data_IF_201682124406
#
_entry.id   IF_201682124406
#
_cell.length_a   1.000
_cell.length_b   1.000
_cell.length_c   1.000
_cell.angle_alpha   90.00
_cell.angle_beta   90.00
_cell.angle_gamma   90.00
#
_symmetry.space_group_name_H-M   'P 1'
#
loop_
_entity.id
_entity.type
_entity.pdbx_description
1 polymer ?
#
# COMPACT_ATOMS: atom_id res chain seq x y z
N UNK A 1 -48.46 -15.62 -4.23
CA UNK A 1 -46.99 -15.15 -4.22
C UNK A 1 -46.09 -15.59 -3.99
N UNK A 2 -45.32 -16.42 -5.09
CA UNK A 2 -44.09 -16.81 -4.92
C UNK A 2 -43.16 -15.79 -4.28
N UNK A 3 -42.62 -16.13 -3.78
CA UNK A 3 -41.19 -14.70 -3.34
C UNK A 3 -39.70 -15.91 -3.65
N UNK A 4 -39.26 -15.25 -5.23
CA UNK A 4 -38.08 -15.99 -5.09
C UNK A 4 -37.36 -14.92 -4.48
N UNK A 5 -36.53 -15.06 -3.57
CA UNK A 5 -35.03 -14.70 -2.94
C UNK A 5 -34.50 -14.51 -3.94
N UNK A 6 -34.26 -13.79 -4.49
CA UNK A 6 -32.10 -13.88 -5.19
C UNK A 6 -31.38 -13.95 -4.12
N UNK A 7 -31.16 -14.79 -3.94
CA UNK A 7 -29.61 -14.73 -2.97
C UNK A 7 -28.10 -14.68 -4.02
N UNK A 8 -27.98 -12.82 -3.83
CA UNK A 8 -26.52 -12.75 -4.83
C UNK A 8 -25.91 -13.29 -3.50
N UNK A 9 -25.14 -14.13 -4.46
CA UNK A 9 -24.15 -14.65 -3.50
C UNK A 9 -23.08 -14.15 -3.69
N UNK A 10 -22.35 -12.98 -3.03
CA UNK A 10 -20.95 -12.42 -3.31
C UNK A 10 -19.84 -13.20 -2.94
N UNK A 11 -19.35 -14.02 -3.91
CA UNK A 11 -18.52 -14.54 -3.94
C UNK A 11 -17.45 -13.66 -3.74
N UNK A 12 -16.93 -13.07 -2.58
CA UNK A 12 -15.97 -12.57 -2.27
C UNK A 12 -14.91 -14.18 -1.86
N UNK A 13 -13.95 -13.93 -3.51
CA UNK A 13 -13.04 -14.99 -3.15
C UNK A 13 -12.16 -14.87 -1.80
N UNK A 14 -11.94 -15.96 -1.09
CA UNK A 14 -11.27 -15.93 0.51
C UNK A 14 -9.94 -16.39 -0.19
N UNK A 15 -9.06 -15.06 -0.41
CA UNK A 15 -7.38 -14.64 -0.34
C UNK A 15 -7.69 -14.34 1.01
N UNK A 16 -6.74 -14.60 1.87
CA UNK A 16 -6.46 -13.79 2.87
C UNK A 16 -5.14 -12.92 3.03
N UNK A 17 -5.80 -12.01 2.23
CA UNK A 17 -5.44 -10.16 2.50
C UNK A 17 -4.78 -10.32 4.25
N UNK A 18 -3.70 -10.27 4.20
CA UNK A 18 -2.85 -10.05 5.72
C UNK A 18 -3.04 -8.35 6.07
N UNK A 19 -4.46 -8.25 6.64
CA UNK A 19 -4.45 -6.73 7.63
C UNK A 19 -3.78 -6.88 8.37
N UNK A 20 -2.91 -5.54 8.41
CA UNK A 20 -2.18 -5.14 10.22
C UNK A 20 -2.67 -3.93 10.76
N UNK A 21 -2.01 -3.78 11.99
CA UNK A 21 -2.66 -2.32 12.31
C UNK A 21 -1.89 -1.72 11.99
N UNK A 22 -2.07 -0.39 12.04
CA UNK A 22 -1.04 1.16 12.65
C UNK A 22 -0.59 1.02 13.71
N UNK A 23 0.83 1.16 13.98
CA UNK A 23 1.30 1.48 15.42
C UNK A 23 1.77 3.06 15.26
N UNK A 24 0.58 3.76 16.03
CA UNK A 24 0.64 5.13 16.31
C UNK A 24 2.09 5.47 17.49
N UNK A 25 2.81 6.66 17.10
CA UNK A 25 3.25 7.56 17.69
C UNK A 25 3.09 8.89 17.36
N UNK A 26 3.26 9.73 18.80
CA UNK A 26 2.64 10.57 19.32
C UNK A 26 3.82 11.71 18.15
N UNK A 27 5.13 11.18 17.97
CA UNK A 27 5.99 11.80 17.13
C UNK A 27 6.71 10.61 16.36
N UNK A 28 6.77 10.64 14.93
CA UNK A 28 7.58 9.49 14.43
C UNK A 28 8.82 10.03 14.18
N UNK A 29 10.23 9.07 14.69
CA UNK A 29 11.13 9.82 14.90
C UNK A 29 11.75 9.34 13.60
N UNK A 30 13.00 9.73 13.15
CA UNK A 30 13.78 9.45 11.96
C UNK A 30 13.89 11.02 10.31
N UNK A 31 14.98 10.71 10.00
CA UNK A 31 15.15 11.19 9.05
C UNK A 31 13.73 11.62 8.46
N UNK A 32 13.19 12.43 7.60
CA UNK A 32 12.12 12.82 6.61
C UNK A 32 12.12 13.91 6.03
N UNK A 33 13.68 14.28 5.50
CA UNK A 33 14.22 15.44 4.96
C UNK A 33 13.74 15.07 3.23
N UNK A 34 12.60 15.07 2.77
CA UNK A 34 12.36 14.98 1.13
C UNK A 34 12.60 15.86 1.04
N UNK A 35 12.84 15.63 -0.62
CA UNK A 35 12.98 17.18 -1.71
C UNK A 35 12.00 17.16 -1.94
N UNK A 36 11.89 18.89 -2.87
CA UNK A 36 10.73 18.80 -2.89
C UNK A 36 9.53 18.59 -3.96
N UNK A 37 10.24 17.58 -4.46
CA UNK A 37 9.09 16.43 -5.25
C UNK A 37 9.00 15.21 -5.06
N UNK A 38 9.62 14.74 -3.92
CA UNK A 38 9.90 13.60 -3.13
C UNK A 38 8.83 13.37 -2.03
N UNK A 39 7.43 12.00 -2.42
CA UNK A 39 6.48 12.16 -1.19
C UNK A 39 6.72 10.65 -0.45
N UNK A 40 8.20 10.00 -1.11
CA UNK A 40 8.07 8.34 -0.96
C UNK A 40 10.13 8.52 -1.14
N UNK A 41 10.80 7.94 -0.09
CA UNK A 41 12.09 7.21 -0.08
C UNK A 41 11.41 5.64 0.64
N UNK A 42 12.20 4.44 -0.49
CA UNK A 42 11.84 3.37 -0.53
C UNK A 42 12.68 2.62 -1.03
N UNK A 43 12.93 1.14 -0.88
CA UNK A 43 13.58 0.34 -1.44
C UNK A 43 12.20 -1.02 -1.47
N UNK A 44 12.36 -1.16 -2.74
CA UNK A 44 11.66 -2.39 -2.96
C UNK A 44 12.69 -3.48 -3.72
N UNK A 45 12.07 -4.89 -3.63
CA UNK A 45 12.58 -6.43 -4.50
C UNK A 45 11.06 -6.94 -4.80
N UNK A 46 10.66 -6.51 -6.48
CA UNK A 46 9.80 -7.04 -7.27
C UNK A 46 10.05 -6.91 -8.50
N UNK A 47 9.52 -6.88 -9.43
CA UNK A 47 9.02 -7.18 -10.82
C UNK A 47 9.31 -6.17 -11.59
N UNK A 48 10.04 -5.36 -12.43
CA UNK A 48 9.61 -4.47 -12.95
C UNK A 48 10.20 -2.88 -12.62
N UNK A 49 10.54 -2.70 -11.35
CA UNK A 49 10.77 -1.97 -10.63
C UNK A 49 12.77 -1.57 -10.52
N UNK A 50 12.41 -0.02 -10.82
CA UNK A 50 13.61 0.30 -11.08
C UNK A 50 13.60 1.82 -9.80
N UNK A 51 12.73 1.85 -9.19
CA UNK A 51 12.46 3.14 -8.12
C UNK A 51 10.99 3.78 -8.30
N UNK A 52 10.93 3.89 -7.14
CA UNK A 52 9.61 5.30 -6.85
C UNK A 52 9.60 6.52 -5.62
N UNK A 53 9.52 7.36 -6.21
CA UNK A 53 9.97 8.66 -5.43
C UNK A 53 8.72 9.10 -5.13
N UNK A 54 7.63 9.00 -5.20
CA UNK A 54 6.15 9.54 -5.37
C UNK A 54 5.40 8.49 -4.74
N UNK A 55 4.37 9.17 -3.89
CA UNK A 55 3.16 7.98 -3.31
C UNK A 55 2.06 8.91 -3.30
N UNK A 56 1.10 8.95 -3.31
CA UNK A 56 -0.39 9.72 -3.73
C UNK A 56 -1.26 9.22 -1.81
N UNK A 57 -2.02 9.95 -1.13
CA UNK A 57 -2.34 9.53 -0.46
C UNK A 57 -3.70 10.44 -0.48
N UNK A 58 -5.04 9.75 -0.86
CA UNK A 58 -6.54 10.64 -1.59
C UNK A 58 -7.43 9.76 -0.24
N UNK A 59 -7.97 10.96 0.36
CA UNK A 59 -9.13 10.47 1.02
C UNK A 59 -10.25 10.00 0.31
N UNK A 60 -10.48 8.78 0.32
CA UNK A 60 -11.49 8.43 0.26
C UNK A 60 -13.75 8.68 0.54
N UNK A 61 -13.23 8.82 2.40
CA UNK A 61 -13.87 9.27 2.81
C UNK A 61 -13.73 9.68 4.24
N UNK A 62 -14.22 10.13 5.43
CA UNK A 62 -14.10 9.77 6.46
C UNK A 62 -13.22 9.14 7.12
N UNK A 63 -13.20 7.79 7.09
CA UNK A 63 -12.60 6.73 7.82
C UNK A 63 -11.45 6.17 6.89
N UNK A 64 -11.70 6.72 5.26
CA UNK A 64 -10.72 6.00 4.43
C UNK A 64 -10.05 6.68 3.82
N UNK A 65 -8.37 6.22 3.71
CA UNK A 65 -7.95 6.57 2.84
C UNK A 65 -7.42 5.73 1.51
N UNK A 66 -6.78 5.92 0.44
CA UNK A 66 -5.90 5.34 -0.35
C UNK A 66 -4.76 5.67 -1.25
N UNK A 67 -4.08 4.71 -0.81
CA UNK A 67 -2.21 4.80 -0.62
C UNK A 67 -1.34 4.07 -1.66
N UNK A 68 -1.25 4.91 -3.25
CA UNK A 68 -0.63 3.75 -4.44
C UNK A 68 0.85 5.23 -4.45
N UNK A 69 1.74 3.98 -4.94
CA UNK A 69 2.99 4.62 -5.46
C UNK A 69 2.56 4.97 -6.94
N UNK A 70 3.60 5.85 -7.53
CA UNK A 70 3.58 6.42 -9.52
C UNK A 70 4.34 5.02 -9.78
N UNK A 71 3.96 4.71 -11.19
CA UNK A 71 4.57 3.95 -11.88
C UNK A 71 5.47 5.07 -12.88
N UNK A 72 6.74 4.85 -13.25
CA UNK A 72 7.90 5.77 -14.12
C UNK A 72 7.68 4.83 -15.30
N UNK A 73 8.62 5.74 -15.92
CA UNK A 73 9.30 4.95 -17.28
C UNK A 73 9.70 3.43 -17.11
N UNK A 74 10.82 3.63 -16.24
CA UNK A 74 11.05 2.20 -15.74
C UNK A 74 11.09 1.01 -14.63
N UNK A 75 9.77 1.76 -13.92
CA UNK A 75 8.76 0.98 -12.65
C UNK A 75 7.12 1.02 -12.76
N UNK A 76 6.80 -0.20 -13.26
CA UNK A 76 5.60 -0.87 -13.91
C UNK A 76 4.93 -1.45 -12.25
N UNK A 77 5.88 -1.80 -11.31
CA UNK A 77 4.86 -1.96 -10.27
C UNK A 77 4.44 -1.21 -9.38
N UNK A 78 3.75 -1.30 -8.77
CA UNK A 78 2.71 0.17 -7.63
C UNK A 78 2.39 -0.77 -6.93
N UNK A 79 3.19 -0.47 -5.46
CA UNK A 79 2.38 -0.51 -4.32
C UNK A 79 1.36 0.13 -3.91
N UNK A 80 0.08 -0.97 -3.85
CA UNK A 80 -1.24 -0.06 -3.13
C UNK A 80 -1.51 -0.64 -1.85
N UNK A 81 -2.47 0.62 -1.08
CA UNK A 81 -3.38 0.13 0.29
C UNK A 81 -4.27 0.81 0.45
N UNK A 82 -5.11 0.27 1.70
CA UNK A 82 -6.14 1.34 2.08
C UNK A 82 -5.84 1.92 3.24
N UNK A 83 -6.11 2.69 3.99
CA UNK A 83 -6.17 3.01 5.27
C UNK A 83 -7.80 2.98 5.95
N UNK A 84 -7.80 2.02 6.36
CA UNK A 84 -9.54 2.34 6.66
C UNK A 84 -9.50 1.98 8.57
N UNK A 85 -9.78 2.97 9.22
CA UNK A 85 -9.33 3.66 10.18
C UNK A 85 -8.75 3.08 10.89
N UNK A 86 -8.60 2.10 11.90
CA UNK A 86 -6.78 2.03 12.48
C UNK A 86 -5.95 1.11 11.66
N UNK A 87 -6.72 0.35 10.31
CA UNK A 87 -5.71 -0.82 9.68
C UNK A 87 -5.45 -0.56 8.58
N UNK A 88 -4.31 -1.18 8.03
CA UNK A 88 -4.10 -1.31 6.53
C UNK A 88 -4.65 -2.42 5.88
N UNK A 89 -5.88 -2.47 4.84
CA UNK A 89 -6.08 -2.98 4.68
C UNK A 89 -5.90 -3.08 2.97
N UNK A 90 -5.80 -4.77 2.35
CA UNK A 90 -5.26 -4.71 0.96
C UNK A 90 -4.20 -4.49 0.39
N UNK A 91 -2.84 -4.40 1.20
CA UNK A 91 -1.56 -3.78 0.68
C UNK A 91 -1.18 -5.46 -0.27
N UNK A 92 -0.57 -4.87 -1.48
CA UNK A 92 -0.56 -5.38 -2.74
C UNK A 92 0.52 -4.56 -3.85
N UNK A 93 1.24 -5.42 -4.22
CA UNK A 93 1.77 -4.98 -5.08
C UNK A 93 1.02 -5.01 -6.58
N UNK A 94 0.89 -4.30 -7.98
CA UNK A 94 0.31 -4.22 -8.94
C UNK A 94 1.20 -3.90 -10.00
N UNK A 95 1.50 -5.00 -10.62
CA UNK A 95 2.17 -5.10 -12.08
C UNK A 95 1.66 -4.90 -12.89
N UNK A 96 1.41 -3.69 -13.59
CA UNK A 96 1.67 -3.74 -15.41
C UNK A 96 2.51 -4.11 -16.21
N UNK A 97 2.31 -5.45 -15.97
CA UNK A 97 3.99 -5.58 -17.29
C UNK A 97 4.40 -5.36 -18.82
N UNK A 98 5.28 -5.24 -19.30
CA UNK A 98 5.35 -4.84 -20.47
C UNK A 98 5.88 -6.26 -21.14
N UNK A 99 5.72 -7.57 -20.63
CA UNK A 99 5.44 -9.00 -21.08
C UNK A 99 4.63 -9.47 -21.27
N UNK A 100 4.20 -9.93 -19.75
CA UNK A 100 2.53 -10.74 -19.48
C UNK A 100 1.76 -10.21 -18.70
N UNK A 101 1.93 -8.55 -18.80
CA UNK A 101 0.03 -8.03 -18.68
C UNK A 101 0.05 -8.11 -17.20
N UNK A 102 -0.83 -7.48 -16.82
CA UNK A 102 -1.35 -7.04 -15.11
C UNK A 102 -1.28 -8.79 -14.59
N UNK A 103 -0.59 -8.81 -13.19
CA UNK A 103 -0.86 -9.10 -11.70
C UNK A 103 -0.68 -8.45 -11.00
N UNK A 104 -0.58 -9.59 -9.97
CA UNK A 104 -1.45 -8.56 -8.67
C UNK A 104 -0.88 -9.90 -7.34
N UNK A 105 0.58 -9.12 -6.54
CA UNK A 105 0.77 -9.40 -5.54
C UNK A 105 0.40 -9.09 -4.32
N UNK A 106 -0.03 -10.46 -3.91
CA UNK A 106 -0.74 -9.79 -1.76
C UNK A 106 0.02 -9.75 -1.03
N UNK A 107 -0.11 -8.79 0.28
CA UNK A 107 0.74 -8.97 1.10
C UNK A 107 0.70 -10.11 2.08
N UNK A 108 1.78 -10.59 2.69
CA UNK A 108 2.32 -11.64 3.58
C UNK A 108 2.05 -11.64 4.58
N UNK A 109 2.61 -10.30 5.05
CA UNK A 109 3.03 -9.94 6.12
C UNK A 109 3.51 -8.25 5.86
N UNK A 110 3.85 -7.55 7.35
CA UNK A 110 3.83 -5.86 7.00
C UNK A 110 3.79 -5.23 8.43
N UNK A 111 4.11 -4.16 8.53
CA UNK A 111 4.63 -3.08 9.66
C UNK A 111 4.10 -1.39 8.98
N UNK A 112 3.73 -1.05 9.64
CA UNK A 112 3.75 0.15 9.14
C UNK A 112 3.27 1.33 10.68
N UNK A 113 4.51 2.36 10.40
CA UNK A 113 4.44 3.35 11.97
C UNK A 113 3.97 4.29 11.24
N UNK A 114 2.83 5.13 11.89
CA UNK A 114 2.56 6.47 11.93
C UNK A 114 2.20 7.89 12.73
N UNK A 115 2.93 8.79 12.36
CA UNK A 115 2.71 9.69 13.43
C UNK A 115 1.50 10.88 13.12
N UNK A 116 1.03 10.43 14.67
CA UNK A 116 -0.40 11.01 15.26
C UNK A 116 -0.65 12.46 14.47
N UNK A 117 0.27 13.27 14.92
CA UNK A 117 0.27 14.93 15.16
C UNK A 117 0.05 15.30 13.74
N UNK A 118 1.20 14.79 12.61
CA UNK A 118 0.76 14.81 11.32
C UNK A 118 -0.31 14.71 10.46
N UNK A 119 -0.89 13.03 11.15
CA UNK A 119 -2.11 13.03 10.61
C UNK A 119 -3.47 14.17 11.03
N UNK A 120 -3.04 14.62 12.05
CA UNK A 120 -4.51 15.25 12.36
C UNK A 120 -4.35 16.93 11.37
N UNK A 121 -2.91 17.12 11.12
CA UNK A 121 -3.07 18.12 9.98
C UNK A 121 -3.02 17.72 8.40
N UNK A 122 -3.47 16.61 8.61
CA UNK A 122 -3.55 16.02 7.05
C UNK A 122 -2.48 15.75 6.66
N UNK A 123 -1.09 15.03 6.94
CA UNK A 123 -0.05 14.37 6.57
C UNK A 123 -0.10 13.15 7.37
N UNK A 124 0.06 12.41 6.21
CA UNK A 124 0.43 11.25 5.92
C UNK A 124 2.22 11.15 6.56
N UNK A 125 2.74 11.36 7.37
CA UNK A 125 4.26 10.93 7.99
C UNK A 125 3.76 9.30 8.19
N UNK A 126 4.83 8.71 7.48
CA UNK A 126 5.03 7.15 8.15
C UNK A 126 6.26 6.43 7.91
N UNK A 127 6.51 5.33 8.16
CA UNK A 127 7.69 4.38 7.95
C UNK A 127 6.69 2.97 7.48
N UNK A 128 7.55 1.96 6.90
CA UNK A 128 6.87 0.84 6.61
C UNK A 128 7.41 -0.17 6.48
N UNK A 129 7.20 -1.16 6.34
CA UNK A 129 7.73 -2.73 6.00
C UNK A 129 7.13 -3.45 5.61
N UNK A 130 6.99 -4.33 4.21
CA UNK A 130 5.71 -4.43 3.36
C UNK A 130 6.53 -6.12 2.46
N UNK A 131 5.46 -7.20 2.94
CA UNK A 131 6.30 -8.66 2.41
C UNK A 131 4.94 -9.16 1.59
N UNK A 132 5.52 -9.51 0.56
CA UNK A 132 4.57 -9.98 -0.86
C UNK A 132 5.01 -11.37 -1.02
N UNK A 133 3.58 -11.65 -1.63
CA UNK A 133 3.83 -13.26 -2.00
C UNK A 133 4.46 -13.47 -3.41
N UNK A 134 5.44 -14.30 -3.90
CA UNK A 134 5.82 -14.41 -4.91
C UNK A 134 5.61 -15.52 -5.77
N UNK A 135 4.24 -15.96 -6.15
CA UNK A 135 4.14 -17.64 -6.56
C UNK A 135 4.68 -18.13 -7.89
N UNK A 136 5.58 -17.24 -8.48
CA UNK A 136 5.97 -17.99 -9.25
C UNK A 136 7.60 -18.38 -9.11
N UNK A 137 8.02 -17.77 -7.72
CA UNK A 137 8.97 -18.79 -6.91
C UNK A 137 9.28 -18.08 -5.43
N UNK A 138 8.69 -19.20 -4.78
CA UNK A 138 8.05 -19.17 -2.88
C UNK A 138 9.52 -18.86 -2.25
N UNK A 139 10.37 -19.33 -3.18
CA UNK A 139 11.81 -19.10 -2.04
C UNK A 139 11.93 -17.62 -1.98
N UNK A 140 11.67 -16.56 -2.52
CA UNK A 140 12.08 -15.55 -2.87
C UNK A 140 11.11 -14.41 -2.74
N UNK A 141 11.00 -14.04 -1.34
CA UNK A 141 9.56 -12.99 -1.10
C UNK A 141 10.14 -11.64 -1.54
N UNK A 142 8.94 -10.80 -2.00
CA UNK A 142 8.70 -10.02 -2.78
C UNK A 142 8.56 -9.08 -1.36
N UNK A 143 9.31 -7.74 -1.41
CA UNK A 143 9.24 -6.52 -0.38
C UNK A 143 9.08 -5.36 -1.09
N UNK A 144 8.40 -4.37 -0.39
CA UNK A 144 8.84 -2.99 -0.46
C UNK A 144 8.61 -1.82 0.99
N UNK A 145 9.47 -1.46 1.62
CA UNK A 145 9.91 -0.81 2.77
C UNK A 145 10.26 0.25 2.72
N UNK A 146 10.32 1.43 3.75
CA UNK A 146 10.22 2.74 2.92
C UNK A 146 9.41 4.05 4.31
N UNK A 147 9.97 4.98 3.79
CA UNK A 147 9.32 5.95 4.70
C UNK A 147 8.28 7.43 3.17
N UNK A 148 7.29 7.76 4.02
CA UNK A 148 6.27 8.29 4.02
C UNK A 148 5.83 9.68 4.03
N UNK A 149 6.05 10.91 3.35
CA UNK A 149 5.96 12.43 4.22
C UNK A 149 4.95 12.87 2.47
N UNK A 150 3.59 13.07 2.55
CA UNK A 150 2.80 13.02 1.62
C UNK A 150 1.68 13.70 2.35
N UNK A 151 1.37 14.60 1.69
CA UNK A 151 -0.25 15.77 1.89
C UNK A 151 -1.40 14.71 1.71
N UNK A 152 -2.39 14.47 2.86
CA UNK A 152 -3.77 13.70 2.28
C UNK A 152 -4.31 14.81 1.60
N UNK A 153 -4.51 14.28 -0.04
CA UNK A 153 -5.39 15.11 -0.61
C UNK A 153 -7.14 14.62 -0.92
#
# INVERSE_FOLDING_TARGET
>A
MKYTVLLFSLVFCLFPFKDFEIQWFENLDGDFSFSQKQSLKCEAWCYEYAGATEIIAKRLNKDSIECYTLANVTTHSVLHFYMINNVIRNPRIELNSIVDGKRTYLCKDGSIKMDKKAMQKGILKAQFDMKFDHPENPERIMFWKGKIYTKII
#
